data_IF_851899303775
#
_entry.id   IF_851899303775
#
_cell.length_a   1.000
_cell.length_b   1.000
_cell.length_c   1.000
_cell.angle_alpha   90.00
_cell.angle_beta   90.00
_cell.angle_gamma   90.00
#
_symmetry.space_group_name_H-M   'P 1'
#
loop_
_entity.id
_entity.type
_entity.pdbx_description
1 polymer ?
#
# COMPACT_ATOMS: atom_id res chain seq x y z
N UNK A 1 -22.34 1.63 21.57
CA UNK A 1 -23.23 0.87 20.23
C UNK A 1 -22.63 0.34 19.28
N UNK A 2 -22.27 -1.32 19.22
CA UNK A 2 -21.43 -1.88 18.26
C UNK A 2 -21.98 -1.33 16.91
N UNK A 3 -21.07 -1.09 15.66
CA UNK A 3 -21.39 -0.44 14.45
C UNK A 3 -21.55 -1.94 13.89
N UNK A 4 -22.39 -2.46 13.48
CA UNK A 4 -22.44 -4.17 12.62
C UNK A 4 -21.32 -3.32 11.75
N UNK A 5 -20.46 -4.42 11.54
CA UNK A 5 -19.85 -4.65 10.81
C UNK A 5 -20.04 -4.77 9.55
N UNK A 6 -19.97 -4.49 8.18
CA UNK A 6 -19.85 -4.48 6.97
C UNK A 6 -19.14 -5.26 6.51
N UNK A 7 -19.83 -5.95 5.27
CA UNK A 7 -18.34 -6.86 4.38
C UNK A 7 -17.62 -6.20 3.58
N UNK A 8 -16.52 -6.70 3.77
CA UNK A 8 -15.62 -5.76 2.73
C UNK A 8 -14.66 -6.77 1.82
N UNK A 9 -14.69 -6.50 0.20
CA UNK A 9 -13.10 -7.47 -0.08
C UNK A 9 -12.12 -7.29 0.02
N UNK A 10 -10.98 -7.80 0.49
CA UNK A 10 -9.32 -7.47 0.22
C UNK A 10 -8.64 -8.15 -0.70
N UNK A 11 -7.87 -7.65 -1.49
CA UNK A 11 -7.31 -7.49 -2.36
C UNK A 11 -5.83 -7.62 -1.90
N UNK A 12 -4.93 -8.83 -2.05
CA UNK A 12 -3.88 -8.60 -1.51
C UNK A 12 -2.78 -8.41 -2.62
N UNK A 13 -2.05 -7.69 -2.76
CA UNK A 13 -1.10 -7.20 -4.13
C UNK A 13 0.13 -8.26 -3.86
N UNK A 14 0.13 -9.06 -5.02
CA UNK A 14 0.68 -10.17 -5.49
C UNK A 14 2.30 -9.94 -4.84
N UNK A 15 2.79 -8.98 -5.01
CA UNK A 15 4.54 -8.46 -4.32
C UNK A 15 4.08 -9.11 -2.47
N UNK A 16 3.21 -7.96 -2.37
CA UNK A 16 2.95 -8.42 -0.05
C UNK A 16 2.60 -9.97 -0.43
N UNK A 17 1.74 -10.58 -0.89
CA UNK A 17 1.73 -12.06 -1.19
C UNK A 17 3.16 -13.25 -1.02
N UNK A 18 3.95 -12.52 -1.97
CA UNK A 18 4.93 -13.30 -2.23
C UNK A 18 6.17 -13.07 -1.31
N UNK A 19 6.32 -11.69 -1.01
CA UNK A 19 7.65 -11.71 0.00
C UNK A 19 7.36 -11.02 1.21
N UNK A 20 6.23 -10.79 1.76
CA UNK A 20 6.22 -10.18 2.66
C UNK A 20 4.06 -10.79 3.54
N UNK A 21 3.93 -11.84 3.58
CA UNK A 21 3.15 -12.58 3.83
C UNK A 21 2.23 -12.58 5.23
N UNK A 22 3.42 -11.89 5.70
CA UNK A 22 2.73 -11.22 7.53
C UNK A 22 1.95 -9.93 7.34
N UNK A 23 2.26 -9.14 6.96
CA UNK A 23 1.20 -7.73 6.14
C UNK A 23 0.29 -8.03 6.07
N UNK A 24 0.07 -9.52 5.22
CA UNK A 24 -1.88 -9.45 4.41
C UNK A 24 -2.59 -10.04 5.89
N UNK A 25 -1.74 -11.04 6.74
CA UNK A 25 -2.42 -11.16 8.17
C UNK A 25 -2.75 -10.01 9.03
N UNK A 26 -1.76 -8.91 8.94
CA UNK A 26 -2.06 -7.83 9.73
C UNK A 26 -3.21 -6.97 9.23
N UNK A 27 -3.21 -7.12 7.60
CA UNK A 27 -4.70 -6.58 7.01
C UNK A 27 -5.71 -7.05 7.71
N UNK A 28 -5.98 -8.28 7.33
CA UNK A 28 -7.25 -9.10 7.86
C UNK A 28 -7.49 -8.74 9.17
N UNK A 29 -6.75 -8.70 10.25
CA UNK A 29 -6.87 -8.42 12.18
C UNK A 29 -7.22 -7.08 12.32
N UNK A 30 -6.65 -5.99 11.41
CA UNK A 30 -6.81 -4.94 11.57
C UNK A 30 -8.37 -4.51 10.98
N UNK A 31 -9.02 -5.00 9.55
CA UNK A 31 -10.32 -5.12 9.65
C UNK A 31 -10.96 -5.55 10.56
N UNK A 32 -10.92 -7.11 10.92
CA UNK A 32 -11.79 -7.60 11.64
C UNK A 32 -11.72 -6.80 12.87
N UNK A 33 -10.30 -6.46 13.73
CA UNK A 33 -10.82 -5.51 15.20
C UNK A 33 -11.42 -4.43 14.76
N UNK A 34 -11.93 -4.09 13.46
CA UNK A 34 -12.62 -2.93 13.55
C UNK A 34 -14.30 -3.00 12.55
N UNK A 35 -14.52 -4.46 12.98
CA UNK A 35 -15.91 -5.02 12.83
C UNK A 35 -16.35 -5.41 11.79
N UNK A 36 -15.44 -5.54 10.88
CA UNK A 36 -15.43 -5.94 9.31
C UNK A 36 -15.11 -7.24 9.16
N UNK A 37 -16.16 -7.48 7.94
CA UNK A 37 -15.96 -8.99 7.87
C UNK A 37 -14.72 -9.34 6.35
N UNK A 38 -13.69 -9.37 6.35
CA UNK A 38 -13.24 -9.44 5.17
C UNK A 38 -13.31 -11.03 4.40
N UNK A 39 -13.63 -10.64 3.25
CA UNK A 39 -13.65 -11.46 2.13
C UNK A 39 -12.61 -11.94 1.09
N UNK A 40 -11.55 -12.50 1.25
CA UNK A 40 -10.31 -12.91 1.09
C UNK A 40 -10.72 -14.05 -0.07
N UNK A 41 -10.06 -13.83 -1.35
CA UNK A 41 -10.34 -14.60 -2.62
C UNK A 41 -8.84 -15.33 -2.87
N UNK A 42 -8.90 -16.31 -2.57
CA UNK A 42 -7.82 -17.25 -3.00
C UNK A 42 -7.44 -17.27 -4.66
N UNK A 43 -8.16 -17.05 -5.10
CA UNK A 43 -7.86 -17.21 -6.72
C UNK A 43 -7.82 -16.13 -7.01
N UNK A 44 -7.45 -14.74 -6.21
CA UNK A 44 -6.99 -13.52 -6.94
C UNK A 44 -5.71 -13.45 -7.75
N UNK A 45 -5.55 -12.65 -8.77
CA UNK A 45 -4.18 -12.24 -10.03
C UNK A 45 -4.16 -10.97 -9.05
N UNK A 46 -3.05 -11.16 -10.25
CA UNK A 46 -2.01 -9.92 -10.05
C UNK A 46 -2.75 -8.43 -10.48
N UNK A 47 -2.53 -6.97 -10.05
CA UNK A 47 -3.71 -6.17 -10.39
C UNK A 47 -2.99 -5.69 -12.14
N UNK A 48 -1.89 -6.73 -12.70
CA UNK A 48 -1.50 -5.95 -13.89
C UNK A 48 -0.93 -4.64 -14.05
N UNK A 49 -0.14 -3.61 -13.09
CA UNK A 49 0.34 -3.00 -13.12
C UNK A 49 1.98 -2.65 -13.36
N UNK A 50 2.54 -3.79 -13.42
CA UNK A 50 4.03 -4.08 -13.38
C UNK A 50 4.10 -4.32 -15.22
N UNK A 51 3.52 -5.06 -15.59
CA UNK A 51 2.76 -5.41 -17.29
C UNK A 51 2.83 -4.15 -17.78
N UNK A 52 1.33 -3.66 -17.16
CA UNK A 52 1.33 -2.52 -17.92
C UNK A 52 2.56 -1.29 -18.03
N UNK A 53 3.39 -1.13 -17.23
CA UNK A 53 4.30 -0.23 -17.23
C UNK A 53 5.34 -1.07 -18.00
N UNK A 54 5.28 -2.03 -18.46
CA UNK A 54 6.24 -2.63 -19.37
C UNK A 54 5.51 -2.66 -21.11
N UNK A 55 4.65 -1.62 -20.94
CA UNK A 55 3.78 -1.18 -22.70
C UNK A 55 3.08 -3.06 -22.79
N UNK A 56 2.58 -4.02 -21.87
CA UNK A 56 2.50 -5.11 -22.01
C UNK A 56 0.83 -5.54 -21.88
N UNK A 57 0.11 -4.20 -22.62
CA UNK A 57 -1.45 -3.56 -22.22
C UNK A 57 -2.12 -5.30 -22.69
N UNK A 58 -2.07 -6.00 -23.48
CA UNK A 58 -2.95 -6.93 -24.02
C UNK A 58 -3.00 -8.17 -22.96
N UNK A 59 -1.50 -8.04 -22.29
CA UNK A 59 -1.78 -9.52 -21.04
C UNK A 59 -2.24 -8.90 -19.86
N UNK A 60 -2.53 -7.48 -19.81
CA UNK A 60 -3.46 -7.34 -18.53
C UNK A 60 -4.86 -6.93 -18.65
N UNK A 61 -4.83 -7.24 -19.43
CA UNK A 61 -6.79 -7.23 -19.93
C UNK A 61 -7.59 -8.00 -19.17
N UNK A 62 -7.00 -9.71 -19.40
CA UNK A 62 -7.84 -10.88 -18.58
C UNK A 62 -7.05 -10.85 -17.16
N UNK A 63 -6.32 -10.24 -16.90
CA UNK A 63 -5.60 -10.10 -15.03
C UNK A 63 -6.46 -9.20 -14.63
N UNK A 64 -7.12 -8.08 -15.36
CA UNK A 64 -7.61 -7.35 -14.54
C UNK A 64 -8.93 -7.55 -14.68
N UNK A 65 -9.89 -8.21 -15.81
CA UNK A 65 -11.08 -8.67 -16.01
C UNK A 65 -11.09 -9.86 -14.85
N UNK A 66 -10.02 -10.84 -14.42
CA UNK A 66 -9.99 -11.79 -13.42
C UNK A 66 -10.36 -11.26 -12.04
N UNK A 67 -9.22 -10.36 -11.90
CA UNK A 67 -9.63 -9.71 -10.30
C UNK A 67 -11.03 -8.75 -10.09
N UNK A 68 -11.85 -8.03 -11.22
CA UNK A 68 -13.34 -7.86 -11.26
C UNK A 68 -14.06 -8.97 -11.04
N UNK A 69 -13.96 -9.82 -11.62
CA UNK A 69 -14.79 -10.75 -11.66
C UNK A 69 -14.95 -11.97 -10.36
N UNK A 70 -13.68 -11.43 -9.36
CA UNK A 70 -13.75 -12.40 -8.06
C UNK A 70 -14.18 -11.11 -7.30
N UNK A 71 -14.44 -10.28 -7.51
CA UNK A 71 -14.70 -8.88 -6.45
C UNK A 71 -16.50 -8.58 -6.39
N UNK A 72 -16.73 -8.99 -5.20
CA UNK A 72 -18.31 -8.72 -4.96
C UNK A 72 -19.10 -6.76 -4.96
N UNK A 73 -18.95 -5.98 -6.06
CA UNK A 73 -19.47 -5.18 -6.24
C UNK A 73 -19.77 -4.28 -4.72
N UNK A 74 -20.93 -4.80 -4.62
CA UNK A 74 -21.86 -4.67 -3.22
C UNK A 74 -21.00 -4.33 -2.23
N UNK A 75 -19.53 -4.57 -1.94
CA UNK A 75 -18.76 -4.49 -1.12
C UNK A 75 -17.27 -3.38 -0.90
N UNK A 76 -16.98 -2.93 -0.92
CA UNK A 76 -15.77 -1.55 -0.85
C UNK A 76 -14.72 -2.89 -1.01
N UNK A 77 -13.61 -2.39 -1.51
CA UNK A 77 -12.69 -3.20 -2.18
C UNK A 77 -11.14 -2.74 -1.11
N UNK A 78 -10.63 -3.29 -0.25
CA UNK A 78 -9.22 -3.38 0.68
C UNK A 78 -8.05 -3.18 0.05
N UNK A 79 -7.15 -2.42 -0.24
CA UNK A 79 -6.23 -2.47 -0.66
C UNK A 79 -5.05 -2.25 -0.18
N UNK A 80 -4.11 -2.75 0.53
CA UNK A 80 -2.81 -2.27 1.20
C UNK A 80 -1.55 -1.38 0.78
N UNK A 81 -1.69 -1.24 -0.73
CA UNK A 81 -1.00 -0.22 -1.42
C UNK A 81 -1.47 0.81 -2.20
N UNK A 82 -0.76 2.23 -2.44
CA UNK A 82 -1.48 2.88 -3.23
C UNK A 82 -1.25 2.44 -4.77
N UNK A 83 0.18 1.54 -4.78
CA UNK A 83 0.27 1.54 -6.19
C UNK A 83 -0.35 0.87 -6.75
N UNK A 84 -1.37 -0.09 -6.41
CA UNK A 84 -2.04 -0.95 -6.94
C UNK A 84 -3.64 -0.20 -7.10
N UNK A 85 -4.04 0.04 -6.05
CA UNK A 85 -5.28 1.31 -6.05
C UNK A 85 -5.06 2.62 -6.90
N UNK A 86 -4.12 3.17 -7.65
CA UNK A 86 -4.00 3.83 -8.30
C UNK A 86 -4.01 3.62 -9.48
N UNK A 87 -3.59 2.47 -10.16
CA UNK A 87 -3.87 1.64 -11.32
C UNK A 87 -4.90 1.26 -11.64
N UNK A 88 -5.63 0.36 -10.67
CA UNK A 88 -6.79 0.19 -10.83
C UNK A 88 -7.71 1.39 -10.98
N UNK A 89 -8.08 2.28 -9.91
CA UNK A 89 -8.85 3.55 -10.25
C UNK A 89 -8.56 4.08 -11.92
N UNK A 90 -7.47 4.42 -11.93
CA UNK A 90 -6.55 5.28 -13.27
C UNK A 90 -7.12 4.35 -14.67
N UNK A 91 -6.82 3.37 -14.87
CA UNK A 91 -6.88 2.13 -15.93
C UNK A 91 -7.63 1.33 -15.85
N UNK A 92 -8.13 0.77 -15.36
CA UNK A 92 -9.30 -0.41 -15.23
C UNK A 92 -10.24 -0.22 -16.34
N UNK A 93 -10.90 1.12 -15.92
CA UNK A 93 -12.29 1.74 -16.72
C UNK A 93 -11.92 1.30 -18.36
N UNK A 94 -11.00 1.57 -18.62
CA UNK A 94 -9.88 1.98 -20.29
C UNK A 94 -9.73 0.56 -20.81
N UNK A 95 -8.77 -0.10 -19.87
CA UNK A 95 -8.25 -2.13 -20.21
C UNK A 95 -9.86 -2.35 -20.22
N UNK A 96 -11.13 -2.35 -19.54
CA UNK A 96 -11.80 -3.63 -19.59
C UNK A 96 -13.62 -2.91 -20.28
N UNK A 97 -13.03 -1.61 -20.95
CA UNK A 97 -13.75 -1.10 -22.12
C UNK A 97 -14.66 -1.65 -22.57
N UNK A 98 -14.16 -2.81 -23.22
CA UNK A 98 -14.96 -4.07 -24.37
C UNK A 98 -14.72 -5.07 -23.62
N UNK A 99 -14.85 -5.70 -22.62
CA UNK A 99 -14.66 -6.69 -21.89
C UNK A 99 -15.54 -7.06 -20.66
N UNK A 100 -15.78 -5.76 -19.96
CA UNK A 100 -16.13 -5.90 -18.66
C UNK A 100 -17.43 -5.51 -19.15
N UNK A 101 -18.76 -5.71 -17.92
CA UNK A 101 -19.90 -4.87 -18.27
C UNK A 101 -19.75 -3.32 -17.34
N UNK A 102 -19.99 -2.02 -18.01
CA UNK A 102 -19.08 -0.71 -17.66
C UNK A 102 -19.89 -0.56 -16.48
N UNK A 103 -20.86 -0.39 -15.85
CA UNK A 103 -21.85 -0.24 -14.61
C UNK A 103 -20.73 -0.98 -13.65
N UNK A 104 -20.42 -2.37 -14.19
CA UNK A 104 -20.18 -3.24 -12.82
C UNK A 104 -18.41 -2.81 -12.84
N UNK A 105 -17.38 -2.42 -13.52
CA UNK A 105 -16.41 -1.96 -13.96
C UNK A 105 -15.82 -0.67 -13.25
N UNK A 106 -17.53 0.53 -13.45
CA UNK A 106 -17.32 1.74 -12.77
C UNK A 106 -17.96 1.80 -11.18
N UNK A 107 -18.37 0.77 -11.00
CA UNK A 107 -18.61 0.60 -9.39
C UNK A 107 -17.62 0.12 -8.83
N UNK A 108 -16.91 -1.05 -9.45
CA UNK A 108 -15.36 -1.37 -8.70
C UNK A 108 -14.75 -0.21 -8.31
N UNK A 109 -14.38 -0.45 -9.68
CA UNK A 109 -13.01 1.15 -9.62
C UNK A 109 -13.31 2.44 -8.45
N UNK A 110 -14.83 3.11 -8.56
CA UNK A 110 -15.23 3.79 -7.34
C UNK A 110 -14.92 3.38 -5.62
N UNK A 111 -14.33 1.34 -5.86
CA UNK A 111 -14.85 1.63 -4.34
C UNK A 111 -14.28 0.27 -4.17
N UNK A 112 -12.59 0.96 -4.24
CA UNK A 112 -11.58 -0.11 -4.07
C UNK A 112 -10.62 1.49 -3.58
N UNK A 113 -10.08 1.08 -2.16
CA UNK A 113 -9.95 2.23 -1.31
C UNK A 113 -8.18 1.44 -0.49
N UNK A 114 -7.51 2.53 -0.60
CA UNK A 114 -6.14 1.98 0.36
C UNK A 114 -6.50 1.87 1.53
N UNK A 115 -6.04 0.99 2.68
CA UNK A 115 -6.56 0.72 3.88
C UNK A 115 -6.37 2.11 5.12
N UNK A 116 -5.27 2.85 4.74
CA UNK A 116 -5.33 4.24 5.57
C UNK A 116 -6.15 4.66 5.32
N UNK A 117 -6.84 5.26 3.79
CA UNK A 117 -8.01 5.98 3.17
C UNK A 117 -9.42 5.57 4.24
N UNK A 118 -9.61 4.03 3.73
CA UNK A 118 -10.50 3.34 4.05
C UNK A 118 -11.11 3.75 6.08
N UNK A 119 -9.72 3.24 6.54
CA UNK A 119 -9.75 3.86 7.95
C UNK A 119 -10.34 4.85 8.43
N UNK A 120 -9.44 6.14 7.80
CA UNK A 120 -9.78 7.17 8.10
C UNK A 120 -11.11 7.58 7.94
N UNK A 121 -11.30 7.60 6.41
CA UNK A 121 -12.12 8.84 5.98
C UNK A 121 -13.55 7.96 5.46
N UNK A 122 -13.71 6.82 5.82
CA UNK A 122 -14.81 5.97 4.80
C UNK A 122 -15.63 5.21 6.58
N UNK A 123 -14.16 5.06 7.36
CA UNK A 123 -14.58 4.52 8.66
C UNK A 123 -14.84 5.52 9.83
N UNK A 124 -14.19 6.33 9.95
CA UNK A 124 -13.87 7.41 10.89
C UNK A 124 -13.08 6.94 12.17
N UNK A 125 -12.05 6.15 11.74
CA UNK A 125 -11.07 5.25 13.01
C UNK A 125 -9.95 6.29 12.84
N UNK A 126 -9.24 6.82 13.69
CA UNK A 126 -7.88 7.45 13.80
C UNK A 126 -7.21 7.20 14.78
N UNK A 127 -7.73 6.03 15.88
CA UNK A 127 -6.82 5.10 16.85
C UNK A 127 -7.12 3.92 16.69
N UNK A 128 -6.83 3.08 16.57
CA UNK A 128 -6.79 1.45 16.63
C UNK A 128 -6.35 0.93 18.01
N UNK A 129 -5.51 1.98 19.03
CA UNK A 129 -5.19 1.20 20.11
C UNK A 129 -3.96 0.16 20.11
N UNK A 130 -3.50 0.51 19.32
CA UNK A 130 -2.17 0.12 18.84
C UNK A 130 -0.51 0.74 19.44
N UNK A 131 -0.07 -0.41 19.97
CA UNK A 131 1.88 0.00 20.66
C UNK A 131 2.62 -0.08 19.95
N UNK A 132 3.80 0.69 19.70
CA UNK A 132 4.99 0.36 18.25
C UNK A 132 5.73 1.62 19.30
N UNK A 133 6.63 0.90 19.96
CA UNK A 133 7.88 2.05 21.02
C UNK A 133 8.93 2.12 20.23
N UNK A 134 9.16 2.75 18.74
CA UNK A 134 10.41 2.81 18.38
C UNK A 134 10.00 4.79 17.45
N UNK A 135 11.26 5.55 17.24
CA UNK A 135 11.12 6.30 16.37
C UNK A 135 11.25 5.79 14.99
N UNK A 136 10.12 6.04 13.82
CA UNK A 136 9.24 5.60 12.64
C UNK A 136 9.31 6.82 11.50
N UNK A 137 10.15 6.55 10.38
CA UNK A 137 10.07 7.83 9.15
C UNK A 137 8.64 7.35 8.88
N UNK A 138 8.05 7.88 8.30
CA UNK A 138 6.88 7.45 7.75
C UNK A 138 7.46 8.17 5.91
N UNK A 139 7.31 6.98 5.27
CA UNK A 139 8.02 7.74 3.67
C UNK A 139 6.72 7.69 2.68
N UNK A 140 6.41 8.74 2.28
CA UNK A 140 5.51 8.83 1.13
C UNK A 140 5.89 8.84 0.24
N UNK A 141 5.31 7.70 -0.43
CA UNK A 141 5.59 7.34 -1.98
C UNK A 141 4.90 8.28 -2.89
N UNK A 142 5.35 7.98 -4.44
CA UNK A 142 5.05 8.40 -5.29
C UNK A 142 3.38 8.47 -5.65
N UNK A 143 3.25 7.15 -5.80
CA UNK A 143 2.33 6.33 -5.84
C UNK A 143 1.03 7.27 -5.00
N UNK A 144 1.30 7.26 -3.30
CA UNK A 144 0.40 8.05 -2.28
C UNK A 144 0.50 9.34 -2.55
N UNK A 145 1.48 10.22 -2.93
CA UNK A 145 1.19 11.71 -3.40
C UNK A 145 0.50 12.25 -4.56
N UNK A 146 1.37 11.14 -5.78
CA UNK A 146 1.11 11.80 -7.24
C UNK A 146 -0.18 11.23 -7.86
N UNK A 147 -0.61 9.91 -7.62
CA UNK A 147 -1.70 9.65 -8.26
C UNK A 147 -2.72 9.30 -6.94
N UNK A 148 -3.08 8.47 -6.12
CA UNK A 148 -3.77 8.09 -5.07
C UNK A 148 -4.25 9.37 -4.59
N UNK A 149 -3.54 10.45 -4.00
CA UNK A 149 -3.42 11.67 -3.51
C UNK A 149 -3.78 11.34 -2.02
N UNK A 150 -3.20 10.64 -1.31
CA UNK A 150 -3.70 10.09 -0.09
C UNK A 150 -2.74 11.39 0.64
N UNK A 151 -3.55 12.09 2.18
CA UNK A 151 -3.47 13.30 2.46
C UNK A 151 -2.85 12.71 3.31
N UNK A 152 -3.46 12.63 4.71
CA UNK A 152 -2.87 12.68 5.95
C UNK A 152 -2.83 11.56 6.39
N UNK A 153 -3.89 10.88 5.95
CA UNK A 153 -4.57 9.65 7.11
C UNK A 153 -3.35 8.50 7.49
N UNK A 154 -2.10 8.02 6.72
CA UNK A 154 -1.43 7.42 7.58
C UNK A 154 -0.69 7.80 8.55
N UNK A 155 -0.22 9.11 8.87
CA UNK A 155 0.10 10.02 9.62
C UNK A 155 -0.80 10.61 10.68
N UNK A 156 -2.06 10.72 10.57
CA UNK A 156 -3.37 10.52 11.57
C UNK A 156 -2.76 8.77 12.17
N UNK A 157 -3.08 7.70 11.55
CA UNK A 157 -2.81 6.72 12.34
C UNK A 157 -1.82 6.53 13.16
N UNK A 158 -0.59 6.59 12.48
CA UNK A 158 0.92 6.66 12.93
C UNK A 158 1.19 7.84 14.22
N UNK A 159 0.51 8.68 14.62
CA UNK A 159 0.70 9.82 15.02
C UNK A 159 0.01 9.05 16.65
N UNK A 160 -1.13 8.64 16.46
CA UNK A 160 -2.11 7.82 17.06
C UNK A 160 -1.84 6.32 17.71
N UNK A 161 -0.82 5.91 17.59
CA UNK A 161 -0.24 4.67 17.73
C UNK A 161 0.52 4.96 19.03
N UNK A 162 0.20 4.14 19.76
CA UNK A 162 1.18 4.53 21.26
C UNK A 162 2.68 3.88 21.05
N UNK A 163 3.49 4.83 22.25
CA UNK A 163 4.69 5.29 22.17
C UNK A 163 5.43 5.43 20.89
N UNK A 164 4.88 5.40 19.74
CA UNK A 164 5.44 5.77 18.48
C UNK A 164 5.90 7.50 18.24
N UNK A 165 7.37 7.66 17.96
CA UNK A 165 7.83 8.69 17.67
C UNK A 165 8.23 9.17 16.01
N UNK A 166 7.11 9.61 15.74
CA UNK A 166 6.95 10.08 14.02
C UNK A 166 7.51 11.07 13.55
N UNK A 167 8.52 10.53 12.84
CA UNK A 167 9.09 11.70 11.83
C UNK A 167 8.47 11.63 10.55
N UNK A 168 7.72 12.79 9.72
CA UNK A 168 8.00 13.26 8.76
C UNK A 168 8.41 14.68 8.18
N UNK A 169 8.74 13.88 6.79
CA UNK A 169 9.59 15.10 6.36
C UNK A 169 9.45 15.63 4.87
N UNK A 170 8.55 16.47 4.06
CA UNK A 170 8.01 16.14 2.94
C UNK A 170 9.31 16.88 2.15
N UNK A 171 10.59 17.49 2.60
CA UNK A 171 11.89 17.66 1.68
C UNK A 171 12.61 16.39 1.24
N UNK A 172 12.18 15.10 1.80
CA UNK A 172 12.51 13.41 1.67
C UNK A 172 11.40 12.46 0.85
N UNK A 173 10.54 13.69 0.48
CA UNK A 173 9.31 12.63 -0.34
C UNK A 173 9.91 12.68 -1.52
N UNK A 174 10.70 12.16 -2.22
CA UNK A 174 11.05 11.91 -3.18
C UNK A 174 11.01 10.46 -3.58
N UNK A 175 11.14 10.14 -5.14
CA UNK A 175 10.80 8.85 -5.56
C UNK A 175 12.03 8.18 -5.43
N UNK A 176 11.60 6.69 -4.55
CA UNK A 176 12.75 5.36 -3.91
C UNK A 176 13.33 5.24 -5.14
N UNK A 177 12.50 5.24 -6.48
CA UNK A 177 13.42 4.55 -7.68
C UNK A 177 12.92 3.17 -8.26
N UNK A 178 11.93 2.57 -6.75
CA UNK A 178 11.78 1.05 -7.43
C UNK A 178 10.75 0.65 -8.72
N UNK A 179 10.06 1.84 -9.37
CA UNK A 179 8.88 1.69 -9.88
C UNK A 179 9.53 1.42 -11.48
N UNK A 180 8.48 -0.36 -11.87
CA UNK A 180 8.89 -0.95 -12.79
C UNK A 180 9.86 -1.71 -13.08
N UNK A 181 11.10 -1.26 -14.14
CA UNK A 181 12.05 -1.69 -14.23
C UNK A 181 13.51 -0.82 -13.94
N UNK A 182 13.05 0.23 -13.41
CA UNK A 182 14.40 1.58 -13.28
C UNK A 182 14.83 1.11 -12.61
N UNK A 183 14.95 0.19 -11.54
CA UNK A 183 16.01 -0.09 -10.38
C UNK A 183 16.46 -1.43 -11.30
N UNK A 184 15.98 -1.95 -11.72
CA UNK A 184 17.21 -3.12 -13.25
C UNK A 184 17.68 -2.48 -14.17
N UNK A 185 17.46 -1.30 -14.13
CA UNK A 185 17.90 -1.50 -15.75
C UNK A 185 18.80 0.04 -15.64
N UNK A 186 18.55 1.10 -14.36
CA UNK A 186 19.40 2.09 -13.97
C UNK A 186 19.72 1.97 -12.45
N UNK A 187 20.38 0.93 -12.26
CA UNK A 187 20.51 0.75 -10.50
C UNK A 187 21.50 1.86 -10.37
N UNK A 188 22.41 2.61 -10.44
CA UNK A 188 23.52 3.70 -9.89
C UNK A 188 22.50 4.92 -9.81
N UNK A 189 21.61 5.02 -10.75
CA UNK A 189 20.55 6.37 -11.08
C UNK A 189 19.23 6.04 -9.44
N UNK A 190 19.01 4.72 -9.35
CA UNK A 190 17.75 4.40 -9.04
C UNK A 190 18.79 4.43 -6.91
N UNK A 191 20.18 3.82 -6.63
CA UNK A 191 20.54 3.93 -5.37
C UNK A 191 20.98 5.32 -5.08
N UNK A 192 21.32 6.51 -6.43
CA UNK A 192 21.49 7.64 -5.64
C UNK A 192 20.25 8.75 -5.18
N UNK A 193 18.91 8.20 -5.79
CA UNK A 193 17.66 8.82 -4.98
C UNK A 193 17.72 8.06 -3.71
N UNK A 194 17.70 6.46 -3.38
CA UNK A 194 18.14 6.30 -2.02
C UNK A 194 18.87 7.13 -1.01
N UNK A 195 20.18 6.69 -1.97
CA UNK A 195 21.60 7.64 -1.18
C UNK A 195 20.87 9.10 -0.47
N UNK A 196 20.13 9.98 -1.49
CA UNK A 196 19.64 11.29 -0.54
C UNK A 196 18.69 10.95 0.35
N UNK A 197 17.61 10.02 0.41
CA UNK A 197 16.89 9.35 1.33
C UNK A 197 17.15 9.24 2.15
N UNK A 198 17.95 8.57 2.20
CA UNK A 198 18.66 7.37 3.65
C UNK A 198 19.55 8.11 4.47
N UNK A 199 20.06 8.83 4.02
CA UNK A 199 21.61 9.60 4.42
C UNK A 199 20.77 10.49 5.67
N UNK A 200 19.50 11.20 5.27
CA UNK A 200 19.11 12.25 5.82
C UNK A 200 18.24 11.36 7.11
N UNK A 201 17.59 10.57 6.26
CA UNK A 201 16.55 9.80 7.62
C UNK A 201 17.68 9.17 8.66
N UNK A 202 18.85 9.02 8.53
CA UNK A 202 20.08 8.07 9.14
C UNK A 202 20.49 9.56 10.15
N UNK A 203 20.95 10.13 9.81
CA UNK A 203 21.13 11.16 10.69
C UNK A 203 20.33 11.73 11.77
N UNK A 204 19.09 11.69 11.69
CA UNK A 204 17.63 11.81 12.53
C UNK A 204 17.49 10.66 13.51
N UNK A 205 18.44 9.87 13.67
CA UNK A 205 18.51 8.57 14.29
C UNK A 205 17.09 7.56 14.35
N UNK A 206 16.28 7.65 12.70
CA UNK A 206 14.96 6.66 12.96
C UNK A 206 15.70 5.10 13.04
N UNK A 207 14.78 4.67 13.26
CA UNK A 207 14.85 2.95 13.83
C UNK A 207 14.13 2.20 12.62
N UNK A 208 12.98 2.71 12.07
CA UNK A 208 12.25 2.04 11.20
C UNK A 208 11.77 2.83 10.28
N UNK A 209 11.72 2.71 8.92
CA UNK A 209 11.09 3.27 7.81
C UNK A 209 9.87 2.69 7.43
N UNK A 210 8.56 3.44 7.50
CA UNK A 210 7.30 2.48 7.15
C UNK A 210 6.92 3.87 5.48
N UNK A 211 6.09 3.08 4.85
CA UNK A 211 5.04 3.14 3.53
C UNK A 211 3.70 2.19 3.29
N UNK A 212 2.79 3.05 2.54
CA UNK A 212 1.67 2.24 2.46
C UNK A 212 2.01 1.74 1.09
N UNK A 213 3.50 1.77 0.25
CA UNK A 213 3.70 0.87 -0.87
C UNK A 213 4.99 -0.37 -0.37
N UNK A 214 5.01 -1.15 -0.59
CA UNK A 214 5.67 -2.38 -0.39
C UNK A 214 6.37 -2.45 -1.41
N UNK A 215 6.55 -2.04 -2.73
CA UNK A 215 7.70 -1.91 -3.46
C UNK A 215 8.52 -0.78 -3.37
N UNK A 216 8.49 0.34 -2.76
CA UNK A 216 9.54 1.15 -2.11
C UNK A 216 9.87 0.67 -0.99
N UNK A 217 9.65 -0.48 0.13
CA UNK A 217 10.02 -0.20 1.16
C UNK A 217 11.18 -1.70 0.58
N UNK A 218 10.31 -2.92 0.35
CA UNK A 218 11.66 -3.58 -0.62
C UNK A 218 13.01 -2.89 -0.97
N UNK A 219 12.23 -2.21 -2.16
CA UNK A 219 13.55 -1.51 -2.47
C UNK A 219 14.79 -1.10 -1.46
N UNK A 220 13.83 0.29 -0.76
CA UNK A 220 15.11 1.15 0.18
C UNK A 220 15.53 -0.37 1.45
N UNK A 221 14.94 -1.84 1.60
CA UNK A 221 15.44 -2.37 2.40
C UNK A 221 16.71 -3.22 1.95
N UNK A 222 16.66 -3.07 0.40
CA UNK A 222 17.64 -3.89 -0.27
C UNK A 222 18.86 -3.03 -0.32
N UNK A 223 18.51 -1.32 -0.17
CA UNK A 223 19.90 -1.14 -0.14
C UNK A 223 20.23 -0.46 1.18
N UNK A 224 19.44 -0.50 2.07
CA UNK A 224 19.99 -0.59 3.64
C UNK A 224 21.03 -2.00 4.39
N UNK A 225 20.28 -2.65 3.33
CA UNK A 225 21.07 -3.62 3.69
C UNK A 225 22.32 -4.04 2.83
N UNK A 226 22.34 -3.40 1.56
CA UNK A 226 24.13 -3.16 0.68
C UNK A 226 24.96 -2.17 1.58
N UNK A 227 24.08 -1.04 2.40
CA UNK A 227 25.16 -0.26 2.67
C UNK A 227 25.51 -0.29 4.34
N UNK A 228 24.79 -1.88 5.19
CA UNK A 228 25.14 -2.16 6.42
C UNK A 228 24.34 -1.36 7.32
N UNK A 229 22.78 -0.57 6.98
CA UNK A 229 22.60 0.29 7.54
C UNK A 229 21.89 -0.38 9.02
N UNK A 230 21.90 -0.37 9.89
CA UNK A 230 20.77 -0.81 11.15
C UNK A 230 19.63 -0.36 11.29
N UNK A 231 18.88 0.28 10.17
CA UNK A 231 17.51 0.77 9.63
C UNK A 231 16.02 -0.68 9.62
N UNK A 232 15.66 -0.62 10.20
CA UNK A 232 14.63 -1.50 9.92
C UNK A 232 13.37 -1.08 9.00
N UNK A 233 12.97 -2.03 7.98
CA UNK A 233 11.94 -1.81 7.25
C UNK A 233 10.39 -2.26 7.35
N UNK A 234 9.30 -1.89 7.93
CA UNK A 234 8.38 -2.50 7.95
C UNK A 234 6.61 -1.55 7.44
N UNK A 235 6.01 -2.49 6.65
CA UNK A 235 4.57 -1.88 6.44
C UNK A 235 3.78 -1.31 7.25
N UNK A 236 2.93 0.09 6.89
CA UNK A 236 2.08 0.12 7.74
C UNK A 236 1.37 -0.46 8.31
N UNK A 237 0.35 -1.16 7.83
CA UNK A 237 0.01 -2.11 8.31
C UNK A 237 0.49 -2.64 9.41
N UNK A 238 1.95 -3.29 9.39
CA UNK A 238 2.47 -4.10 10.48
C UNK A 238 2.75 -3.20 11.89
N UNK A 239 2.59 -2.09 11.72
CA UNK A 239 2.67 -1.10 12.68
C UNK A 239 1.35 -0.68 13.35
N UNK A 240 0.09 -0.76 12.56
CA UNK A 240 -0.88 -0.73 12.80
C UNK A 240 -1.52 -1.97 13.51
N UNK A 241 -0.64 -3.04 13.20
CA UNK A 241 -1.65 -4.23 14.09
C UNK A 241 -0.48 -4.94 15.09
N UNK A 242 0.43 -3.76 15.71
CA UNK A 242 1.26 -4.14 16.56
C UNK A 242 0.62 -3.96 18.11
N UNK A 243 0.57 -5.22 19.22
CA UNK A 243 -0.14 -5.06 20.62
C UNK A 243 -1.19 -5.29 19.94
N UNK A 244 -1.95 -4.85 19.17
CA UNK A 244 -3.42 -5.54 19.32
C UNK A 244 -4.28 -6.73 19.19
#
# INVERSE_FOLDING_TARGET
MSKVGGKVNVFIPCQMDMFSPLVSSAVLNILEKIGEEPLYCKDQTCCGRCLYMQGETELVKPLAYNLLSQMDYNYPTIVPTTACVSFIRSHYKDLLENIAVPAECKTFVQQVYELCYYLVKIKNITCLGNHFEHRVFYFKSCSARNYYKLENEPEILLRNTEGLDLLVDESLNLCCGANGNFATTNPEASDKLLEQIVENIYKKGVQYITSTDIECLQHIEAYLSSQNLGIEVMHIADILNSGL
#
